data_IF_407181589608
#
_entry.id   IF_407181589608
#
_cell.length_a   1.000
_cell.length_b   1.000
_cell.length_c   1.000
_cell.angle_alpha   90.00
_cell.angle_beta   90.00
_cell.angle_gamma   90.00
#
_symmetry.space_group_name_H-M   'P 1'
#
loop_
_entity.id
_entity.type
_entity.pdbx_description
1 polymer ?
#
# COMPACT_ATOMS: atom_id res chain seq x y z
N UNK A 1 -9.19 55.88 11.58
CA UNK A 1 -9.70 57.03 10.77
C UNK A 1 -11.46 57.13 11.16
N UNK A 2 -11.84 58.45 11.41
CA UNK A 2 -13.13 58.11 12.20
C UNK A 2 -14.03 59.13 11.28
N UNK A 3 -15.65 58.46 11.33
CA UNK A 3 -16.35 58.60 9.89
C UNK A 3 -17.51 58.85 10.79
N UNK A 4 -18.15 59.89 10.96
CA UNK A 4 -19.70 60.41 11.37
C UNK A 4 -20.31 60.49 10.07
N UNK A 5 -21.63 59.64 10.53
CA UNK A 5 -22.65 59.28 9.07
C UNK A 5 -24.04 59.02 9.76
N UNK A 6 -24.41 60.03 9.22
CA UNK A 6 -26.22 60.24 9.37
C UNK A 6 -26.99 58.48 8.89
N UNK A 7 -27.63 58.39 10.07
CA UNK A 7 -28.75 57.45 9.68
C UNK A 7 -30.05 57.61 8.69
N UNK A 8 -29.86 57.14 7.90
CA UNK A 8 -30.89 58.01 6.52
C UNK A 8 -32.16 56.69 7.18
N UNK A 9 -32.63 56.11 6.03
CA UNK A 9 -33.77 54.54 6.17
C UNK A 9 -32.86 53.66 6.75
N UNK A 10 -33.80 53.42 8.15
CA UNK A 10 -33.87 52.13 8.78
C UNK A 10 -34.74 51.02 8.79
N UNK A 11 -34.52 49.94 7.58
CA UNK A 11 -34.99 48.54 7.63
C UNK A 11 -34.60 47.62 8.65
N UNK A 12 -35.17 46.24 8.48
CA UNK A 12 -35.35 45.37 9.47
C UNK A 12 -33.66 44.83 9.20
N UNK A 13 -33.57 44.65 8.01
CA UNK A 13 -32.07 43.75 7.26
C UNK A 13 -31.04 45.26 7.02
N UNK A 14 -30.96 45.89 6.53
CA UNK A 14 -30.03 47.02 6.17
C UNK A 14 -30.60 48.34 6.17
N UNK A 15 -29.59 49.02 6.82
CA UNK A 15 -29.47 50.44 7.37
C UNK A 15 -28.67 51.50 6.18
N UNK A 16 -29.58 52.59 5.81
CA UNK A 16 -28.93 53.27 4.74
C UNK A 16 -28.31 54.38 5.71
N UNK A 17 -26.62 54.70 5.76
CA UNK A 17 -26.02 55.58 5.96
C UNK A 17 -25.27 56.59 5.10
N UNK A 18 -25.63 57.75 5.55
CA UNK A 18 -24.89 59.19 4.44
C UNK A 18 -24.01 59.65 4.80
N UNK A 19 -23.39 59.72 4.05
CA UNK A 19 -21.76 60.30 4.63
C UNK A 19 -22.56 62.25 4.59
N UNK A 20 -20.84 63.27 4.54
CA UNK A 20 -21.52 64.45 4.57
C UNK A 20 -21.43 65.18 3.17
N UNK A 21 -20.32 64.13 2.06
CA UNK A 21 -20.49 64.23 0.95
C UNK A 21 -21.61 63.62 0.10
N UNK A 22 -22.51 63.71 1.05
CA UNK A 22 -23.71 62.66 0.20
C UNK A 22 -23.52 61.11 -0.38
N UNK A 23 -22.27 60.74 0.04
CA UNK A 23 -22.48 58.89 -0.56
C UNK A 23 -23.23 58.23 0.43
N UNK A 24 -24.09 57.06 -0.02
CA UNK A 24 -24.59 56.31 0.73
C UNK A 24 -23.84 55.31 0.77
N UNK A 25 -24.28 54.85 2.13
CA UNK A 25 -23.17 53.38 2.46
C UNK A 25 -24.68 52.59 3.10
N UNK A 26 -24.78 51.09 2.35
CA UNK A 26 -26.11 50.11 2.76
C UNK A 26 -25.02 49.41 3.78
N UNK A 27 -25.53 49.52 4.98
CA UNK A 27 -24.95 48.54 6.26
C UNK A 27 -25.74 47.93 7.20
N UNK A 28 -25.18 46.53 7.37
CA UNK A 28 -26.20 46.09 7.99
C UNK A 28 -26.73 46.03 9.84
N UNK A 29 -27.81 46.11 9.43
CA UNK A 29 -28.86 46.61 10.75
C UNK A 29 -28.10 46.42 11.84
N UNK A 30 -28.03 44.79 11.88
CA UNK A 30 -27.12 44.12 12.73
C UNK A 30 -25.84 44.47 13.50
N UNK A 31 -24.84 45.65 12.82
CA UNK A 31 -23.83 45.65 13.78
C UNK A 31 -24.33 47.19 13.67
N UNK A 32 -25.07 47.96 13.60
CA UNK A 32 -25.50 48.75 14.55
C UNK A 32 -25.96 48.63 15.79
N UNK A 33 -25.60 49.68 16.66
CA UNK A 33 -26.05 49.93 17.91
C UNK A 33 -27.54 50.07 18.43
N UNK A 34 -27.85 49.49 19.16
CA UNK A 34 -29.48 49.02 19.56
C UNK A 34 -30.13 50.54 19.70
N UNK A 35 -30.98 50.93 19.03
CA UNK A 35 -32.12 52.10 19.50
C UNK A 35 -31.69 53.19 18.58
N UNK A 36 -31.09 52.80 17.26
CA UNK A 36 -30.73 53.91 16.00
C UNK A 36 -32.31 54.12 15.23
N UNK A 37 -32.70 55.22 15.33
CA UNK A 37 -33.54 56.00 14.51
C UNK A 37 -33.06 56.60 12.88
N UNK A 38 -34.16 57.19 12.36
CA UNK A 38 -33.81 57.96 11.08
C UNK A 38 -33.27 59.10 11.71
N UNK A 39 -32.38 59.85 10.94
CA UNK A 39 -31.74 60.86 11.22
C UNK A 39 -30.59 61.04 12.60
N UNK A 40 -30.61 59.76 12.96
CA UNK A 40 -28.98 59.91 14.15
C UNK A 40 -27.70 59.63 13.49
N UNK A 41 -26.90 60.03 14.16
CA UNK A 41 -25.55 60.21 13.92
C UNK A 41 -24.77 58.86 14.19
N UNK A 42 -24.08 58.34 13.72
CA UNK A 42 -23.48 57.00 14.38
C UNK A 42 -21.88 57.33 14.11
N UNK A 43 -20.88 57.13 14.74
CA UNK A 43 -19.26 57.27 14.47
C UNK A 43 -18.54 56.09 14.36
N UNK A 44 -18.37 55.81 13.34
CA UNK A 44 -17.58 54.62 12.80
C UNK A 44 -15.72 54.96 12.41
N UNK A 45 -15.37 54.01 13.27
CA UNK A 45 -13.97 54.19 13.55
C UNK A 45 -13.27 52.85 12.90
N UNK A 46 -12.81 53.24 11.85
CA UNK A 46 -12.04 52.38 11.03
C UNK A 46 -10.70 52.26 10.74
N UNK A 47 -10.18 50.58 11.57
CA UNK A 47 -8.66 51.21 11.35
C UNK A 47 -8.26 49.66 10.94
N UNK A 48 -7.21 49.41 10.49
CA UNK A 48 -6.55 48.39 10.24
C UNK A 48 -6.11 47.71 11.32
N UNK A 49 -6.46 46.11 11.54
CA UNK A 49 -6.12 45.40 12.54
C UNK A 49 -4.62 44.51 12.15
N UNK A 50 -3.95 44.65 12.11
CA UNK A 50 -2.67 44.25 11.46
C UNK A 50 -2.36 42.64 12.58
N UNK A 51 -2.54 42.87 13.96
CA UNK A 51 -2.84 41.53 14.86
C UNK A 51 -3.31 40.40 14.63
N UNK A 52 -4.75 41.09 14.43
CA UNK A 52 -5.65 40.21 13.81
C UNK A 52 -5.27 39.57 11.95
N UNK A 53 -4.53 39.90 11.09
CA UNK A 53 -4.61 39.65 10.12
C UNK A 53 -3.05 38.77 9.89
N UNK A 54 -2.04 38.91 11.24
CA UNK A 54 -1.03 38.26 11.07
C UNK A 54 -1.96 36.72 11.99
N UNK A 55 -2.56 36.70 12.40
CA UNK A 55 -3.17 35.74 13.20
C UNK A 55 -3.84 34.87 12.27
N UNK A 56 -4.63 35.42 11.52
CA UNK A 56 -4.92 34.63 10.56
C UNK A 56 -4.21 33.93 9.08
N UNK A 57 -3.04 34.75 9.05
CA UNK A 57 -2.06 34.50 8.26
C UNK A 57 -1.65 33.16 8.82
N UNK A 58 -1.21 33.09 10.04
CA UNK A 58 -0.42 32.20 10.70
C UNK A 58 -1.54 30.98 10.54
N UNK A 59 -3.00 30.86 11.08
CA UNK A 59 -3.68 29.90 10.98
C UNK A 59 -4.04 29.17 9.72
N UNK A 60 -3.88 29.92 8.46
CA UNK A 60 -4.05 29.71 7.25
C UNK A 60 -2.66 29.10 6.78
N UNK A 61 -1.32 29.34 7.27
CA UNK A 61 -0.26 28.60 7.67
C UNK A 61 -0.12 27.26 7.67
N UNK A 62 -0.63 27.39 8.93
CA UNK A 62 -0.82 25.93 9.63
C UNK A 62 -1.39 24.96 8.99
N UNK A 63 -2.66 25.50 8.72
CA UNK A 63 -3.57 24.31 8.02
C UNK A 63 -2.92 24.43 6.78
N UNK A 64 -2.36 24.93 5.55
CA UNK A 64 -1.43 24.33 4.75
C UNK A 64 -0.48 23.09 5.52
N UNK A 65 0.34 23.93 5.80
CA UNK A 65 1.56 22.45 6.41
C UNK A 65 0.75 20.97 7.01
N UNK A 66 -0.43 21.42 7.33
CA UNK A 66 -1.27 20.14 8.28
C UNK A 66 -1.95 19.37 7.19
N UNK A 67 -1.97 19.96 6.01
CA UNK A 67 -2.86 19.35 4.90
C UNK A 67 -1.17 18.83 4.31
N UNK A 68 -0.12 19.38 3.49
CA UNK A 68 1.04 18.87 3.48
C UNK A 68 1.55 18.00 3.68
N UNK A 69 1.50 17.81 4.85
CA UNK A 69 2.19 17.05 6.12
C UNK A 69 1.26 15.46 5.81
N UNK A 70 0.31 16.12 5.99
CA UNK A 70 -1.05 14.59 5.81
C UNK A 70 -1.38 13.99 4.32
N UNK A 71 -1.01 14.45 3.64
CA UNK A 71 -1.12 14.19 2.19
C UNK A 71 0.06 13.95 1.35
N UNK A 72 0.68 15.27 1.43
CA UNK A 72 1.79 15.37 0.26
C UNK A 72 3.41 14.85 0.32
N UNK A 73 3.49 14.61 2.32
CA UNK A 73 4.67 14.43 2.52
C UNK A 73 5.32 13.07 2.19
N UNK A 74 4.73 12.42 1.72
CA UNK A 74 5.08 10.39 1.65
C UNK A 74 4.53 9.98 0.09
N UNK A 75 4.92 9.24 -0.37
CA UNK A 75 4.76 9.05 -1.91
C UNK A 75 4.39 7.21 -1.86
N UNK A 76 3.77 6.27 -2.21
CA UNK A 76 3.88 5.22 -2.54
C UNK A 76 4.96 4.50 -3.13
N UNK A 77 5.81 3.90 -2.09
CA UNK A 77 7.08 3.28 -2.06
C UNK A 77 6.88 1.98 -3.77
N UNK A 78 8.06 2.26 -4.63
CA UNK A 78 8.22 1.13 -5.42
C UNK A 78 8.09 -0.62 -4.74
N UNK A 79 7.53 -1.16 -5.21
CA UNK A 79 6.94 -2.89 -4.67
C UNK A 79 8.93 -3.09 -4.84
N UNK A 80 9.48 -4.13 -4.38
CA UNK A 80 10.45 -5.07 -4.11
C UNK A 80 9.93 -6.16 -4.15
N UNK A 81 10.33 -6.93 -5.50
CA UNK A 81 10.47 -8.56 -5.96
C UNK A 81 11.80 -9.00 -6.08
N UNK A 82 11.52 -10.21 -5.20
CA UNK A 82 13.12 -10.98 -5.20
C UNK A 82 12.37 -12.58 -5.48
N UNK A 83 13.13 -13.27 -5.64
CA UNK A 83 12.87 -15.02 -6.51
C UNK A 83 13.43 -15.68 -4.87
N UNK A 84 12.24 -16.35 -4.49
CA UNK A 84 12.54 -17.52 -3.36
C UNK A 84 12.93 -17.99 -3.79
N UNK A 85 12.53 -19.18 -4.73
CA UNK A 85 12.93 -20.91 -4.98
C UNK A 85 12.67 -20.44 -6.62
N UNK A 86 13.34 -21.70 -6.79
CA UNK A 86 13.30 -21.77 -8.53
C UNK A 86 13.00 -23.33 -8.47
N UNK A 87 12.48 -23.84 -9.08
CA UNK A 87 12.63 -25.31 -9.59
C UNK A 87 13.02 -25.44 -11.32
N UNK A 88 12.62 -26.37 -11.72
CA UNK A 88 13.28 -26.94 -13.32
C UNK A 88 11.69 -26.45 -14.30
N UNK A 89 10.61 -26.47 -13.34
CA UNK A 89 8.85 -25.52 -14.13
C UNK A 89 8.34 -24.81 -13.27
N UNK A 90 8.56 -24.62 -12.25
CA UNK A 90 8.13 -23.18 -11.33
C UNK A 90 9.05 -22.41 -10.84
N UNK A 91 8.68 -21.25 -10.82
CA UNK A 91 9.26 -20.42 -10.08
C UNK A 91 8.70 -19.84 -8.70
N UNK A 92 9.15 -19.41 -7.31
CA UNK A 92 8.07 -18.47 -6.03
C UNK A 92 8.77 -17.05 -6.29
N UNK A 93 7.91 -16.27 -6.40
CA UNK A 93 8.40 -14.99 -6.14
C UNK A 93 7.91 -14.67 -5.09
N UNK A 94 8.68 -13.49 -4.26
CA UNK A 94 7.70 -12.66 -2.87
C UNK A 94 8.60 -11.51 -3.13
N UNK A 95 7.63 -10.37 -2.09
CA UNK A 95 7.77 -9.06 -2.55
C UNK A 95 7.17 -8.39 -1.13
N UNK A 96 7.64 -7.68 -0.87
CA UNK A 96 7.66 -6.32 0.57
C UNK A 96 6.32 -6.02 0.64
N UNK A 97 5.76 -6.06 1.48
CA UNK A 97 4.56 -5.16 1.90
C UNK A 97 4.22 -4.33 1.10
N UNK A 98 3.08 -3.84 0.75
CA UNK A 98 3.10 -2.58 0.05
C UNK A 98 2.66 -1.38 0.53
N UNK A 99 3.75 -0.24 0.53
CA UNK A 99 3.25 0.96 1.48
C UNK A 99 2.74 2.01 0.32
N UNK A 100 1.57 2.40 0.47
CA UNK A 100 1.09 2.74 -0.18
C UNK A 100 0.78 4.43 0.24
N UNK A 101 1.36 4.83 1.18
CA UNK A 101 1.13 6.26 1.89
C UNK A 101 0.21 6.98 2.12
N UNK A 102 -0.39 7.33 1.37
CA UNK A 102 -1.82 8.29 1.84
C UNK A 102 -2.86 7.68 0.38
N UNK A 103 -2.17 6.93 -0.65
CA UNK A 103 -2.83 6.21 -1.65
C UNK A 103 -3.27 5.17 -1.51
N UNK A 104 -4.77 4.98 -2.96
CA UNK A 104 -5.26 4.09 -2.29
C UNK A 104 -4.88 3.30 -3.38
N UNK A 105 -4.97 1.68 -3.27
CA UNK A 105 -4.38 0.89 -4.29
C UNK A 105 -5.28 0.55 -5.22
N UNK A 106 -5.01 0.87 -6.28
CA UNK A 106 -5.79 0.06 -7.30
C UNK A 106 -5.80 -1.09 -7.99
N UNK A 107 -4.29 -1.68 -8.39
CA UNK A 107 -4.19 -2.83 -8.19
C UNK A 107 -2.57 -3.34 -8.31
N UNK A 108 -2.13 -4.40 -8.16
CA UNK A 108 -0.86 -5.23 -8.54
C UNK A 108 -0.50 -6.16 -9.30
N UNK A 109 -0.11 -5.92 -10.47
CA UNK A 109 0.11 -6.84 -11.30
C UNK A 109 1.31 -7.65 -11.55
N UNK A 110 1.76 -8.98 -11.57
CA UNK A 110 2.71 -9.49 -12.27
C UNK A 110 3.15 -9.56 -13.43
N UNK A 111 4.28 -9.37 -13.79
CA UNK A 111 4.64 -9.27 -15.63
C UNK A 111 5.74 -10.20 -15.48
N UNK A 112 5.66 -11.44 -16.65
CA UNK A 112 6.71 -12.41 -17.15
C UNK A 112 6.78 -11.84 -18.77
N UNK A 113 8.20 -11.96 -19.04
CA UNK A 113 8.76 -11.10 -20.10
C UNK A 113 7.88 -10.28 -20.88
N UNK A 114 7.67 -9.26 -20.12
CA UNK A 114 7.20 -8.18 -20.58
C UNK A 114 4.98 -8.17 -20.64
N UNK A 115 5.04 -9.08 -20.77
CA UNK A 115 3.62 -9.54 -20.57
C UNK A 115 3.02 -9.59 -19.23
N UNK A 116 1.44 -9.21 -19.15
CA UNK A 116 0.51 -9.52 -17.98
C UNK A 116 0.19 -10.98 -17.94
N UNK A 117 0.95 -10.99 -16.32
CA UNK A 117 0.82 -12.57 -16.55
C UNK A 117 -1.09 -12.93 -14.87
N UNK A 118 -0.82 -11.91 -14.70
CA UNK A 118 -2.00 -11.53 -14.02
C UNK A 118 -1.68 -10.65 -13.03
N UNK A 119 -3.28 -10.26 -12.11
CA UNK A 119 -3.33 -9.88 -10.84
C UNK A 119 -3.32 -10.23 -9.82
N UNK A 120 -2.04 -9.72 -8.47
CA UNK A 120 -2.62 -10.39 -7.45
C UNK A 120 -3.93 -9.84 -7.04
N UNK A 121 -4.57 -11.30 -6.22
CA UNK A 121 -6.25 -10.85 -5.91
C UNK A 121 -6.11 -10.19 -4.46
N UNK A 122 -4.97 -10.27 -3.73
CA UNK A 122 -4.88 -9.96 -2.65
C UNK A 122 -3.80 -8.98 -1.81
N UNK A 123 -2.99 -7.69 -2.45
CA UNK A 123 -1.95 -7.53 -2.84
C UNK A 123 -1.47 -7.37 -1.30
N UNK A 124 -2.26 -6.47 -0.63
CA UNK A 124 -1.99 -6.29 1.09
C UNK A 124 -2.04 -7.66 2.02
N UNK A 125 -2.34 -8.55 1.64
CA UNK A 125 -2.16 -9.63 2.95
C UNK A 125 -0.91 -10.76 1.73
N UNK A 126 -1.46 -11.22 0.84
CA UNK A 126 -0.65 -11.59 -0.47
C UNK A 126 0.95 -11.49 -0.39
N UNK A 127 2.14 -11.88 0.03
CA UNK A 127 3.68 -10.91 -0.09
C UNK A 127 4.09 -12.52 -1.30
N UNK A 128 3.61 -13.25 -1.63
CA UNK A 128 4.08 -14.26 -2.52
C UNK A 128 3.30 -14.72 -3.96
N UNK A 129 3.47 -15.83 -4.23
CA UNK A 129 2.94 -16.25 -5.54
C UNK A 129 3.87 -17.36 -5.87
N UNK A 130 3.41 -18.65 -7.02
CA UNK A 130 4.00 -19.32 -7.13
C UNK A 130 3.71 -19.27 -8.91
N UNK A 131 4.64 -19.41 -10.12
CA UNK A 131 4.34 -19.62 -11.43
C UNK A 131 4.96 -21.10 -11.97
N UNK A 132 3.39 -21.73 -12.11
CA UNK A 132 4.02 -23.41 -12.71
C UNK A 132 3.86 -23.36 -14.36
N UNK A 133 4.13 -23.97 -14.77
CA UNK A 133 4.32 -24.48 -15.84
C UNK A 133 5.49 -23.36 -16.97
N UNK A 134 6.66 -22.99 -16.43
CA UNK A 134 7.76 -22.72 -17.38
C UNK A 134 8.42 -24.02 -17.62
N UNK A 135 8.97 -23.92 -19.33
CA UNK A 135 9.83 -24.82 -19.80
C UNK A 135 11.29 -24.96 -18.82
N UNK A 136 11.89 -26.19 -18.56
CA UNK A 136 13.20 -26.54 -18.08
C UNK A 136 14.50 -25.61 -18.75
N UNK A 137 15.17 -25.05 -17.84
CA UNK A 137 16.84 -24.51 -18.70
C UNK A 137 16.28 -23.42 -19.02
N UNK A 138 15.11 -22.57 -18.77
CA UNK A 138 14.83 -21.58 -19.54
C UNK A 138 14.78 -19.91 -18.69
N UNK A 139 15.45 -19.06 -18.99
CA UNK A 139 15.44 -17.76 -18.95
C UNK A 139 14.02 -16.66 -18.73
N UNK A 140 13.62 -16.70 -17.77
CA UNK A 140 12.30 -15.84 -17.58
C UNK A 140 13.05 -14.65 -16.73
N UNK A 141 12.06 -13.26 -16.93
CA UNK A 141 12.42 -12.18 -16.25
C UNK A 141 10.50 -11.59 -15.50
N UNK A 142 10.54 -11.35 -14.63
CA UNK A 142 9.75 -10.79 -13.48
C UNK A 142 9.63 -9.12 -13.40
N UNK A 143 8.52 -8.64 -13.04
CA UNK A 143 8.39 -7.85 -12.54
C UNK A 143 7.13 -7.38 -12.19
N UNK A 144 6.83 -6.86 -11.15
CA UNK A 144 5.83 -5.99 -10.65
C UNK A 144 4.97 -4.30 -11.02
N UNK A 145 3.69 -4.47 -11.34
CA UNK A 145 3.58 -3.10 -11.72
C UNK A 145 2.37 -2.62 -10.62
N UNK A 146 2.40 -1.55 -9.85
CA UNK A 146 1.91 -1.07 -8.78
C UNK A 146 0.54 -0.08 -9.37
N UNK A 147 -0.36 0.11 -9.04
CA UNK A 147 -0.97 1.37 -9.54
C UNK A 147 -1.84 1.93 -8.67
N UNK A 148 -1.74 3.12 -8.03
CA UNK A 148 -2.22 3.54 -7.20
C UNK A 148 -2.81 4.72 -6.77
N UNK A 149 -3.81 5.94 -6.62
CA UNK A 149 -4.58 7.10 -6.88
C UNK A 149 -3.17 8.02 -7.14
N UNK A 150 -2.16 7.98 -6.92
CA UNK A 150 -1.17 8.71 -6.70
C UNK A 150 -0.21 8.65 -7.87
N UNK A 151 -0.37 7.24 -8.69
CA UNK A 151 0.00 6.82 -9.92
C UNK A 151 0.47 5.30 -10.03
N UNK A 152 1.39 4.81 -11.18
CA UNK A 152 2.08 3.67 -11.51
C UNK A 152 4.02 3.94 -11.19
N UNK A 153 3.82 2.86 -10.06
CA UNK A 153 5.43 2.10 -9.98
C UNK A 153 5.62 0.63 -10.14
N UNK A 154 6.69 0.86 -10.78
CA UNK A 154 7.17 -0.89 -11.54
C UNK A 154 8.56 -1.24 -10.37
N UNK A 155 8.66 -2.55 -10.09
CA UNK A 155 9.76 -3.09 -9.43
C UNK A 155 11.33 -2.86 -10.31
N UNK A 156 11.81 -3.17 -9.66
CA UNK A 156 12.81 -3.89 -10.35
C UNK A 156 12.52 -5.24 -10.98
N UNK A 157 13.57 -5.87 -12.41
CA UNK A 157 12.94 -6.72 -13.09
C UNK A 157 14.33 -7.70 -12.29
N UNK A 158 13.45 -9.16 -12.06
CA UNK A 158 14.08 -10.21 -11.29
C UNK A 158 14.28 -10.91 -12.41
N UNK A 159 15.69 -11.27 -13.37
CA UNK A 159 15.62 -12.27 -14.04
C UNK A 159 16.27 -13.77 -13.31
N UNK A 160 15.23 -14.58 -13.60
CA UNK A 160 15.41 -16.35 -12.94
C UNK A 160 15.50 -16.87 -14.60
N UNK A 161 16.47 -17.91 -14.32
CA UNK A 161 16.39 -19.33 -14.91
C UNK A 161 16.00 -20.17 -13.85
N UNK A 162 15.06 -21.33 -14.79
CA UNK A 162 14.90 -22.63 -14.13
C UNK A 162 15.72 -23.67 -13.71
N UNK A 163 15.62 -24.16 -13.13
CA UNK A 163 16.83 -25.28 -13.33
C UNK A 163 17.12 -26.45 -14.58
N UNK A 164 17.72 -26.72 -14.58
CA UNK A 164 18.27 -28.17 -15.25
C UNK A 164 17.79 -29.49 -14.74
N UNK A 165 16.89 -30.17 -15.17
CA UNK A 165 16.96 -31.82 -14.56
C UNK A 165 18.50 -32.35 -13.53
N UNK A 166 19.25 -32.05 -14.03
CA UNK A 166 20.51 -32.56 -13.07
C UNK A 166 20.23 -31.54 -11.92
N UNK A 167 19.88 -30.15 -11.51
CA UNK A 167 19.95 -29.38 -10.44
C UNK A 167 18.77 -29.92 -9.45
N UNK A 168 18.26 -30.43 -8.46
CA UNK A 168 18.24 -30.41 -7.46
C UNK A 168 17.49 -29.50 -6.37
N UNK A 169 18.51 -28.51 -6.68
CA UNK A 169 19.20 -27.43 -5.59
C UNK A 169 17.24 -26.93 -5.41
N UNK A 170 16.56 -26.57 -5.94
CA UNK A 170 15.22 -25.70 -6.08
C UNK A 170 14.40 -27.05 -5.06
N UNK A 171 14.53 -28.01 -4.58
CA UNK A 171 13.98 -28.89 -4.17
C UNK A 171 13.86 -28.67 -2.48
N UNK A 172 12.21 -28.47 -1.92
CA UNK A 172 12.53 -27.80 -0.22
C UNK A 172 11.18 -28.58 -0.09
N UNK A 173 11.46 -29.23 0.83
CA UNK A 173 10.87 -30.81 1.65
C UNK A 173 10.29 -30.08 3.14
N UNK A 174 9.38 -29.97 3.23
CA UNK A 174 8.38 -30.22 4.73
C UNK A 174 8.14 -31.79 5.31
N UNK A 175 8.61 -32.05 6.75
CA UNK A 175 8.13 -33.29 6.49
C UNK A 175 6.69 -33.12 7.85
N UNK A 176 6.12 -34.63 7.76
CA UNK A 176 5.04 -34.47 8.42
C UNK A 176 5.65 -35.86 9.32
N UNK A 177 5.03 -36.63 10.14
CA UNK A 177 4.91 -37.98 11.08
C UNK A 177 6.07 -38.18 10.31
N UNK A 178 7.06 -39.03 11.10
CA UNK A 178 8.03 -39.75 10.34
C UNK A 178 9.41 -40.02 11.49
N UNK A 179 9.57 -41.19 12.48
CA UNK A 179 10.55 -41.97 12.90
C UNK A 179 12.48 -41.29 12.55
N UNK A 180 12.79 -40.91 13.91
CA UNK A 180 13.75 -40.01 14.22
C UNK A 180 14.72 -40.55 13.15
N UNK A 181 14.65 -41.77 12.94
CA UNK A 181 15.93 -42.48 12.23
C UNK A 181 15.66 -42.22 10.35
N UNK A 182 14.39 -42.54 10.19
CA UNK A 182 14.19 -41.94 8.60
C UNK A 182 14.41 -40.54 8.59
N UNK A 183 14.23 -39.55 9.39
CA UNK A 183 14.11 -38.24 9.53
C UNK A 183 15.96 -37.57 9.20
N UNK A 184 16.58 -38.14 9.82
CA UNK A 184 17.91 -38.16 9.81
C UNK A 184 18.47 -38.75 8.78
N UNK A 185 18.20 -39.97 7.81
CA UNK A 185 18.94 -40.50 6.84
C UNK A 185 17.97 -39.53 6.07
N UNK A 186 16.75 -38.97 5.97
CA UNK A 186 16.03 -37.96 5.01
C UNK A 186 16.96 -36.85 4.60
N UNK A 187 17.55 -36.13 6.10
CA UNK A 187 18.64 -34.99 6.07
C UNK A 187 19.71 -34.83 4.96
N UNK A 188 20.25 -36.28 5.33
CA UNK A 188 21.67 -36.19 4.62
C UNK A 188 21.28 -36.79 3.27
N UNK A 189 20.17 -37.26 2.94
CA UNK A 189 20.00 -37.52 1.20
C UNK A 189 19.88 -35.50 0.84
N UNK A 190 18.80 -35.07 1.59
CA UNK A 190 18.43 -33.57 0.77
C UNK A 190 19.80 -33.08 1.00
N UNK A 191 20.48 -32.77 1.92
CA UNK A 191 22.12 -32.39 1.68
C UNK A 191 22.58 -32.68 0.89
N UNK A 192 22.81 -33.81 0.60
CA UNK A 192 23.43 -34.44 -0.48
C UNK A 192 23.76 -34.77 -2.60
N UNK A 193 22.45 -33.94 -2.08
CA UNK A 193 21.66 -33.21 -3.36
C UNK A 193 21.41 -31.65 -3.44
N UNK A 194 21.58 -30.88 -2.54
CA UNK A 194 21.76 -29.50 -2.91
C UNK A 194 20.51 -29.52 -2.20
N UNK A 195 19.60 -29.76 -2.03
CA UNK A 195 17.48 -29.36 -1.55
C UNK A 195 17.70 -29.28 -0.17
N UNK A 196 16.68 -28.57 0.27
CA UNK A 196 16.27 -28.32 1.34
C UNK A 196 15.33 -28.51 2.73
N UNK A 197 15.63 -28.72 3.51
CA UNK A 197 14.77 -29.38 4.61
C UNK A 197 13.79 -27.70 5.52
N UNK A 198 12.66 -27.69 5.46
CA UNK A 198 11.98 -26.35 5.93
C UNK A 198 10.88 -26.81 6.61
N UNK A 199 10.71 -26.01 7.83
CA UNK A 199 9.39 -26.31 8.74
C UNK A 199 8.31 -26.02 8.58
N UNK A 200 7.18 -26.34 8.62
CA UNK A 200 5.76 -25.96 8.08
C UNK A 200 5.75 -25.89 6.52
N UNK A 201 4.75 -26.28 5.98
CA UNK A 201 4.06 -25.86 4.58
C UNK A 201 3.89 -24.92 4.36
N UNK A 202 4.84 -24.59 2.77
CA UNK A 202 5.41 -23.31 2.63
C UNK A 202 4.56 -23.04 1.29
N UNK A 203 4.56 -22.18 0.37
CA UNK A 203 3.93 -21.89 -0.82
C UNK A 203 5.33 -22.12 -1.92
N UNK A 204 6.55 -22.32 -1.22
CA UNK A 204 7.75 -22.93 -2.09
C UNK A 204 7.66 -24.64 -1.67
N UNK A 205 7.34 -24.98 -0.77
CA UNK A 205 7.61 -26.47 -0.58
C UNK A 205 7.16 -26.89 -1.91
N UNK A 206 8.16 -28.07 -2.34
CA UNK A 206 7.77 -29.05 -3.38
C UNK A 206 7.43 -30.15 -3.02
N UNK A 207 7.59 -30.92 -1.99
CA UNK A 207 7.35 -32.17 -1.60
C UNK A 207 6.83 -31.85 0.05
N UNK A 208 6.01 -33.35 0.54
CA UNK A 208 5.95 -33.14 1.65
C UNK A 208 6.13 -34.96 1.61
N UNK A 209 6.85 -35.10 2.86
CA UNK A 209 7.38 -36.21 3.40
C UNK A 209 6.76 -37.04 5.02
N UNK A 210 6.06 -37.85 4.55
CA UNK A 210 4.94 -38.54 6.21
C UNK A 210 5.38 -40.39 5.41
N UNK A 211 5.55 -40.95 6.52
CA UNK A 211 4.97 -42.20 6.84
C UNK A 211 3.18 -42.10 7.28
N UNK A 212 2.43 -41.44 7.78
CA UNK A 212 1.41 -41.32 7.99
C UNK A 212 0.21 -39.92 7.12
N UNK A 213 -0.50 -40.35 6.76
CA UNK A 213 -0.93 -39.28 6.33
C UNK A 213 -2.62 -38.33 7.05
N UNK A 214 -2.30 -38.03 8.01
CA UNK A 214 -3.00 -37.25 8.91
C UNK A 214 -1.89 -35.76 9.64
N UNK A 215 -2.59 -35.12 10.71
CA UNK A 215 -2.36 -33.42 10.74
C UNK A 215 -2.54 -32.58 10.20
N UNK A 216 -2.50 -31.43 10.57
CA UNK A 216 -2.71 -30.30 9.75
C UNK A 216 -1.90 -29.88 8.79
N UNK A 217 -0.25 -30.10 9.07
CA UNK A 217 0.54 -29.78 7.57
C UNK A 217 -0.20 -31.23 6.71
N UNK A 218 -0.42 -31.88 7.04
CA UNK A 218 -0.46 -33.10 6.10
C UNK A 218 -1.84 -32.95 4.92
N UNK A 219 -2.89 -32.21 5.61
CA UNK A 219 -3.93 -31.37 5.33
C UNK A 219 -3.48 -30.40 4.19
N UNK A 220 -2.92 -29.34 4.77
CA UNK A 220 -2.25 -28.26 3.87
C UNK A 220 -1.49 -28.43 2.70
N UNK A 221 -0.90 -29.48 2.90
CA UNK A 221 0.01 -30.28 1.43
C UNK A 221 -0.89 -30.88 0.58
N UNK A 222 -1.79 -31.22 0.89
CA UNK A 222 -3.01 -32.44 0.09
C UNK A 222 -4.03 -30.69 -0.66
N UNK A 223 -4.36 -30.22 0.07
CA UNK A 223 -5.17 -28.65 -0.50
C UNK A 223 -4.16 -27.71 -1.29
N UNK A 224 -2.74 -27.59 -1.02
CA UNK A 224 -1.79 -27.25 -1.61
C UNK A 224 -1.61 -27.92 -3.10
N UNK A 225 -2.37 -29.39 -3.11
CA UNK A 225 -1.71 -29.82 -4.40
C UNK A 225 -0.09 -30.45 -4.26
N UNK A 226 0.29 -30.38 -2.96
CA UNK A 226 2.43 -30.90 -2.80
C UNK A 226 2.13 -32.69 -2.99
N UNK A 227 3.04 -32.81 -3.82
CA UNK A 227 3.15 -34.13 -3.76
C UNK A 227 3.57 -35.06 -2.70
N UNK A 228 2.99 -35.49 -1.91
CA UNK A 228 3.03 -36.32 -0.59
C UNK A 228 3.66 -37.55 -0.93
N UNK A 229 4.82 -37.97 -0.74
CA UNK A 229 5.51 -39.26 -0.63
C UNK A 229 6.55 -40.00 0.54
N UNK A 230 6.94 -41.04 0.62
CA UNK A 230 7.63 -41.77 1.56
C UNK A 230 9.30 -41.59 1.63
N UNK A 231 9.58 -41.88 2.52
CA UNK A 231 11.01 -41.26 3.01
C UNK A 231 11.87 -41.51 1.50
N UNK A 232 11.47 -42.88 0.78
CA UNK A 232 12.91 -43.68 0.58
C UNK A 232 12.53 -43.12 -0.97
N UNK A 233 11.66 -41.69 -0.96
CA UNK A 233 11.73 -41.22 -2.84
C UNK A 233 13.10 -40.55 -2.96
N UNK A 234 13.84 -40.22 -1.94
CA UNK A 234 15.00 -39.48 -1.76
C UNK A 234 16.39 -40.21 -2.64
N UNK A 235 15.96 -41.68 -2.18
CA UNK A 235 17.05 -42.86 -2.77
C UNK A 235 16.31 -42.84 -4.38
N UNK A 236 15.97 -42.19 -5.15
CA UNK A 236 15.42 -42.54 -6.40
C UNK A 236 15.64 -41.20 -7.03
N UNK A 237 15.88 -40.08 -6.53
CA UNK A 237 16.70 -38.86 -6.85
C UNK A 237 18.51 -38.55 -7.03
#
# INVERSE_FOLDING_TARGET
MLVSLTVGKVDAGVTVLLTPDKRLIEFPSILLPPNISSGSIVDITVSQNSSKESAEEQKFRGLQERIYSSFGASEPETPCLRCRNATQTSVVLEWDPVQLATADLISLSLYRNGQKAGNIPRPLEMHSTKISGLAVDTAYTFHLVLRTSAGTRMSEKVAVRTHKMTDLSGITITTGILAAAAREKLAQAVERIGAKMVEGVRIDTTHFVTTEGRGPAWEKAVEGNIPVVRPDFTSML
#
